data_IF_664928847280
#
_entry.id   IF_664928847280
#
_cell.length_a   1.000
_cell.length_b   1.000
_cell.length_c   1.000
_cell.angle_alpha   90.00
_cell.angle_beta   90.00
_cell.angle_gamma   90.00
#
_symmetry.space_group_name_H-M   'P 1'
#
loop_
_entity.id
_entity.type
_entity.pdbx_description
1 polymer ?
#
# COMPACT_ATOMS: atom_id res chain seq x y z
N UNK A 1 19.27 -94.33 -20.06
CA UNK A 1 18.65 -93.15 -20.50
C UNK A 1 17.53 -92.99 -19.85
N UNK A 2 17.40 -92.38 -18.58
CA UNK A 2 17.86 -91.08 -18.06
C UNK A 2 17.65 -90.81 -16.88
N UNK A 3 18.73 -91.24 -16.28
CA UNK A 3 19.14 -90.78 -14.35
C UNK A 3 20.33 -89.64 -14.31
N UNK A 4 19.94 -88.66 -15.15
CA UNK A 4 20.67 -88.21 -15.26
C UNK A 4 20.16 -86.15 -14.69
N UNK A 5 18.98 -86.09 -14.90
CA UNK A 5 18.36 -84.84 -14.27
C UNK A 5 17.58 -84.65 -12.71
N UNK A 6 18.07 -85.36 -12.06
CA UNK A 6 17.12 -85.36 -10.33
C UNK A 6 18.26 -84.50 -9.54
N UNK A 7 19.49 -85.11 -10.02
CA UNK A 7 20.52 -84.60 -9.09
C UNK A 7 21.28 -83.22 -9.41
N UNK A 8 20.77 -82.61 -10.14
CA UNK A 8 21.32 -81.06 -10.31
C UNK A 8 20.34 -80.23 -9.88
N UNK A 9 19.06 -80.36 -9.85
CA UNK A 9 17.83 -79.50 -9.12
C UNK A 9 18.08 -79.43 -7.81
N UNK A 10 18.59 -80.56 -7.08
CA UNK A 10 18.83 -80.26 -5.31
C UNK A 10 20.00 -79.36 -5.39
N UNK A 11 20.79 -79.88 -5.77
CA UNK A 11 22.09 -79.35 -4.87
C UNK A 11 21.99 -77.56 -5.30
N UNK A 12 21.34 -77.02 -6.23
CA UNK A 12 21.23 -75.37 -7.14
C UNK A 12 19.66 -75.25 -5.84
N UNK A 13 18.99 -76.03 -5.43
CA UNK A 13 17.88 -75.51 -4.06
C UNK A 13 18.42 -75.67 -2.73
N UNK A 14 19.67 -76.10 -2.77
CA UNK A 14 20.18 -76.25 -1.30
C UNK A 14 21.30 -75.07 -1.10
N UNK A 15 21.68 -74.64 -2.21
CA UNK A 15 23.00 -73.52 -1.89
C UNK A 15 22.14 -72.35 -2.01
N UNK A 16 20.84 -72.05 -3.06
CA UNK A 16 20.26 -71.03 -2.98
C UNK A 16 19.43 -70.32 -1.75
N UNK A 17 18.94 -71.53 -0.96
CA UNK A 17 18.56 -71.39 0.90
C UNK A 17 20.19 -71.12 1.78
N UNK A 18 20.71 -71.72 1.81
CA UNK A 18 22.20 -70.97 2.59
C UNK A 18 22.80 -69.83 1.92
N UNK A 19 22.85 -69.16 1.19
CA UNK A 19 23.16 -67.71 0.92
C UNK A 19 22.04 -67.25 1.22
N UNK A 20 20.39 -67.28 1.35
CA UNK A 20 19.78 -65.95 1.65
C UNK A 20 19.38 -65.91 3.32
N UNK A 21 20.11 -67.08 3.95
CA UNK A 21 20.20 -67.24 5.50
C UNK A 21 20.70 -66.67 6.43
N UNK A 22 21.91 -66.14 5.96
CA UNK A 22 22.72 -65.53 7.32
C UNK A 22 23.68 -64.02 6.91
N UNK A 23 22.44 -63.07 6.37
CA UNK A 23 22.97 -61.90 6.41
C UNK A 23 22.11 -60.89 6.38
N UNK A 24 20.93 -61.03 6.88
CA UNK A 24 19.69 -60.06 7.43
C UNK A 24 19.32 -59.76 8.19
N UNK A 25 20.31 -59.75 9.21
CA UNK A 25 19.91 -59.23 10.71
C UNK A 25 19.72 -57.89 11.57
N UNK A 26 20.65 -56.76 10.48
CA UNK A 26 21.04 -55.94 11.21
C UNK A 26 20.74 -54.49 10.38
N UNK A 27 20.92 -54.70 9.00
CA UNK A 27 20.47 -53.37 7.92
C UNK A 27 19.13 -53.82 7.95
N UNK A 28 18.22 -54.73 7.79
CA UNK A 28 16.93 -54.73 7.07
C UNK A 28 16.21 -54.26 8.79
N UNK A 29 16.78 -54.72 10.10
CA UNK A 29 16.22 -54.10 11.00
C UNK A 29 16.54 -52.54 11.68
N UNK A 30 17.50 -51.93 11.06
CA UNK A 30 17.85 -50.48 10.76
C UNK A 30 16.65 -49.67 10.14
N UNK A 31 16.96 -50.13 8.75
CA UNK A 31 16.08 -49.42 8.10
C UNK A 31 14.59 -49.52 8.18
N UNK A 32 14.12 -50.93 8.84
CA UNK A 32 12.83 -50.63 9.43
C UNK A 32 12.61 -49.94 10.45
N UNK A 33 13.66 -49.38 11.09
CA UNK A 33 13.33 -48.73 12.65
C UNK A 33 13.44 -47.00 11.88
N UNK A 34 14.43 -47.37 11.18
CA UNK A 34 14.93 -45.63 10.64
C UNK A 34 13.21 -45.10 9.50
N UNK A 35 12.61 -45.78 8.73
CA UNK A 35 11.71 -45.43 8.09
C UNK A 35 10.09 -45.50 9.38
N UNK A 36 9.99 -46.25 10.57
CA UNK A 36 9.31 -45.73 11.53
C UNK A 36 9.34 -44.79 12.39
N UNK A 37 10.58 -44.11 12.71
CA UNK A 37 10.74 -43.09 13.29
C UNK A 37 10.89 -41.73 12.44
N UNK A 38 10.47 -42.10 11.05
CA UNK A 38 10.66 -40.70 9.78
C UNK A 38 8.96 -40.71 9.84
N UNK A 39 8.72 -41.92 10.05
CA UNK A 39 6.61 -41.77 9.80
C UNK A 39 6.41 -40.79 11.45
N UNK A 40 6.94 -41.63 12.18
CA UNK A 40 6.58 -40.87 13.75
C UNK A 40 7.34 -39.28 13.94
N UNK A 41 8.31 -39.04 13.05
CA UNK A 41 8.62 -37.46 12.48
C UNK A 41 7.50 -36.75 12.30
N UNK A 42 7.51 -37.46 10.81
CA UNK A 42 5.90 -37.11 9.84
C UNK A 42 5.16 -36.61 10.70
N UNK A 43 4.44 -37.78 11.75
CA UNK A 43 3.42 -36.77 12.86
C UNK A 43 3.42 -36.28 13.68
N UNK A 44 4.65 -36.55 14.36
CA UNK A 44 4.89 -35.40 15.30
C UNK A 44 5.10 -33.84 14.44
N UNK A 45 5.80 -33.76 13.11
CA UNK A 45 6.06 -32.69 12.53
C UNK A 45 4.57 -32.36 12.15
N UNK A 46 3.36 -32.85 11.90
CA UNK A 46 2.42 -32.38 11.31
C UNK A 46 1.47 -32.67 12.45
N UNK A 47 1.63 -32.31 13.95
CA UNK A 47 0.99 -32.57 14.96
C UNK A 47 0.25 -31.13 15.30
N UNK A 48 1.10 -29.78 15.02
CA UNK A 48 1.00 -29.22 15.44
C UNK A 48 -0.09 -27.97 14.24
N UNK A 49 -0.06 -28.65 13.07
CA UNK A 49 -0.86 -28.52 12.11
C UNK A 49 -2.42 -29.18 12.24
N UNK A 50 -2.39 -30.45 13.14
CA UNK A 50 -3.58 -31.01 13.53
C UNK A 50 -4.45 -30.78 14.27
N UNK A 51 -4.08 -29.88 15.11
CA UNK A 51 -4.98 -29.01 16.34
C UNK A 51 -5.70 -27.82 15.30
N UNK A 52 -5.40 -27.36 14.25
CA UNK A 52 -5.49 -25.97 13.30
C UNK A 52 -6.50 -26.77 12.14
N UNK A 53 -6.78 -27.91 12.42
CA UNK A 53 -7.48 -28.51 10.87
C UNK A 53 -8.84 -28.29 10.68
N UNK A 54 -9.24 -27.54 9.99
CA UNK A 54 -10.98 -27.10 9.92
C UNK A 54 -11.54 -28.35 9.17
N UNK A 55 -10.79 -30.05 8.85
CA UNK A 55 -11.38 -31.22 8.54
C UNK A 55 -12.62 -31.45 9.55
N UNK A 56 -13.79 -31.92 9.35
CA UNK A 56 -15.01 -31.85 9.68
C UNK A 56 -14.86 -33.54 11.05
N UNK A 57 -14.12 -34.44 10.24
CA UNK A 57 -13.86 -35.62 10.99
C UNK A 57 -12.73 -35.66 11.87
N UNK A 58 -11.67 -34.77 11.73
CA UNK A 58 -10.62 -34.61 12.87
C UNK A 58 -10.89 -33.92 13.68
N UNK A 59 -11.36 -32.88 13.14
CA UNK A 59 -12.03 -31.94 14.29
C UNK A 59 -12.69 -32.70 15.64
N UNK A 60 -14.22 -33.00 15.30
CA UNK A 60 -14.85 -34.18 15.85
C UNK A 60 -13.97 -34.98 16.37
N UNK A 61 -12.91 -35.56 16.62
CA UNK A 61 -12.17 -36.68 17.31
C UNK A 61 -11.32 -35.90 17.64
N UNK A 62 -10.73 -34.58 17.79
CA UNK A 62 -9.72 -34.33 18.75
C UNK A 62 -10.59 -33.02 19.72
N UNK A 63 -11.85 -32.85 19.09
CA UNK A 63 -12.65 -32.16 20.30
C UNK A 63 -13.29 -33.16 21.46
N UNK A 64 -13.41 -34.53 20.81
CA UNK A 64 -14.35 -35.83 21.80
C UNK A 64 -13.06 -35.96 22.59
N UNK A 65 -12.09 -36.22 22.47
CA UNK A 65 -10.68 -37.14 23.29
C UNK A 65 -9.99 -36.13 23.87
N UNK A 66 -9.65 -34.80 22.78
CA UNK A 66 -8.94 -33.55 23.53
C UNK A 66 -9.32 -32.33 23.59
N UNK A 67 -10.54 -31.65 24.16
CA UNK A 67 -11.54 -31.06 24.47
C UNK A 67 -10.87 -29.75 24.85
N UNK A 68 -10.23 -29.79 26.03
CA UNK A 68 -9.21 -28.68 26.81
C UNK A 68 -8.36 -28.05 25.15
N UNK A 69 -7.46 -28.56 24.93
CA UNK A 69 -6.35 -28.54 24.09
C UNK A 69 -6.67 -28.30 22.58
N UNK A 70 -7.71 -28.75 22.24
CA UNK A 70 -8.60 -28.08 21.25
C UNK A 70 -9.54 -26.95 21.49
N UNK A 71 -9.98 -26.59 21.93
CA UNK A 71 -10.52 -24.91 22.94
C UNK A 71 -9.35 -24.36 22.90
N UNK A 72 -8.15 -24.44 23.63
CA UNK A 72 -6.84 -23.53 23.65
C UNK A 72 -6.18 -23.48 21.94
N UNK A 73 -6.23 -24.17 21.55
CA UNK A 73 -5.68 -23.75 19.55
C UNK A 73 -6.59 -22.79 19.31
N UNK A 74 -8.14 -23.24 19.24
CA UNK A 74 -8.99 -22.72 18.53
C UNK A 74 -9.52 -21.29 19.14
N UNK A 75 -9.06 -21.00 20.19
CA UNK A 75 -9.11 -19.61 20.82
C UNK A 75 -7.68 -18.51 20.37
N UNK A 76 -6.72 -19.20 19.88
CA UNK A 76 -5.60 -18.94 19.32
C UNK A 76 -5.92 -18.13 18.02
N UNK A 77 -6.65 -19.21 17.24
CA UNK A 77 -7.02 -19.01 16.12
C UNK A 77 -8.25 -17.83 15.91
N UNK A 78 -8.80 -18.00 16.88
CA UNK A 78 -10.12 -17.12 16.73
C UNK A 78 -9.32 -14.95 16.76
N UNK A 79 -8.69 -15.24 18.12
CA UNK A 79 -7.82 -13.92 17.94
C UNK A 79 -7.11 -13.15 17.30
N UNK A 80 -6.17 -14.86 16.30
CA UNK A 80 -5.37 -14.02 15.43
C UNK A 80 -6.66 -13.58 14.00
N UNK A 81 -7.59 -14.06 14.03
CA UNK A 81 -8.48 -14.14 13.03
C UNK A 81 -9.25 -12.64 13.32
N UNK A 82 -9.52 -12.30 14.51
CA UNK A 82 -10.25 -10.93 14.56
C UNK A 82 -8.74 -10.25 14.83
N UNK A 83 -7.78 -10.14 14.86
CA UNK A 83 -7.01 -9.08 15.15
C UNK A 83 -6.74 -8.84 13.22
N UNK A 84 -6.78 -9.94 12.76
CA UNK A 84 -6.64 -9.67 11.04
C UNK A 84 -7.56 -9.28 10.56
N UNK A 85 -9.06 -9.02 10.89
CA UNK A 85 -10.20 -8.23 10.39
C UNK A 85 -10.25 -6.84 10.64
N UNK A 86 -10.04 -6.00 12.22
CA UNK A 86 -9.20 -5.22 12.63
C UNK A 86 -8.20 -4.56 12.08
N UNK A 87 -6.99 -5.01 11.79
CA UNK A 87 -6.11 -4.24 10.82
C UNK A 87 -6.27 -4.27 9.36
N UNK A 88 -6.83 -4.97 8.79
CA UNK A 88 -7.96 -4.73 7.18
C UNK A 88 -8.55 -3.53 7.31
N UNK A 89 -9.46 -3.29 8.32
CA UNK A 89 -10.18 -2.51 8.39
C UNK A 89 -9.90 -1.11 8.72
N UNK A 90 -8.81 -0.60 9.87
CA UNK A 90 -7.89 0.22 9.84
C UNK A 90 -6.83 0.78 8.64
N UNK A 91 -6.81 -0.61 7.72
CA UNK A 91 -5.59 -0.54 6.79
C UNK A 91 -6.67 0.73 5.58
N UNK A 92 -7.84 -0.33 5.52
CA UNK A 92 -9.29 0.27 4.77
C UNK A 92 -9.40 2.03 4.85
N UNK A 93 -9.47 1.92 5.72
CA UNK A 93 -9.72 3.72 6.61
C UNK A 93 -8.68 5.02 6.63
N UNK A 94 -7.36 3.92 6.39
CA UNK A 94 -6.40 4.97 6.14
C UNK A 94 -5.95 5.30 4.77
N UNK A 95 -6.16 4.21 3.47
CA UNK A 95 -6.23 4.18 2.31
C UNK A 95 -7.08 5.44 1.88
N UNK A 96 -8.31 5.32 2.26
CA UNK A 96 -9.44 5.90 2.30
C UNK A 96 -8.84 7.64 2.85
N UNK A 97 -8.50 7.78 3.51
CA UNK A 97 -7.72 8.93 4.11
C UNK A 97 -7.08 9.57 3.41
N UNK A 98 -5.54 9.05 2.79
CA UNK A 98 -5.10 8.97 2.81
C UNK A 98 -4.82 9.46 0.66
N UNK A 99 -6.02 8.80 0.28
CA UNK A 99 -6.83 9.18 -1.29
C UNK A 99 -7.71 10.97 -1.14
N UNK A 100 -7.68 11.25 0.00
CA UNK A 100 -8.71 12.23 0.37
C UNK A 100 -7.34 13.32 0.54
N UNK A 101 -6.68 13.07 1.08
CA UNK A 101 -5.90 13.85 1.31
C UNK A 101 -4.71 14.33 0.56
N UNK A 102 -4.19 13.49 -0.56
CA UNK A 102 -3.68 13.33 -1.56
C UNK A 102 -3.95 14.31 -2.51
N UNK A 103 -5.61 14.38 -3.18
CA UNK A 103 -6.81 15.57 -3.88
C UNK A 103 -6.55 16.49 -3.12
N UNK A 104 -6.53 16.49 -2.11
CA UNK A 104 -7.03 18.05 -1.39
C UNK A 104 -6.03 18.43 -1.23
N UNK A 105 -4.00 18.24 -1.53
CA UNK A 105 -3.49 18.63 -1.68
C UNK A 105 -2.60 19.36 -3.09
N UNK A 106 -3.49 18.21 -4.11
CA UNK A 106 -3.78 18.30 -5.44
C UNK A 106 -4.52 20.27 -6.07
N UNK A 107 -5.72 19.97 -5.31
CA UNK A 107 -6.22 21.03 -5.20
C UNK A 107 -6.03 22.19 -4.97
N UNK A 108 -5.17 22.24 -3.45
CA UNK A 108 -4.62 23.33 -3.04
C UNK A 108 -3.55 24.08 -3.83
N UNK A 109 -2.91 22.90 -4.41
CA UNK A 109 -1.47 22.89 -5.37
C UNK A 109 -2.08 23.88 -6.39
N UNK A 110 -3.08 23.66 -6.95
CA UNK A 110 -3.82 24.10 -8.27
C UNK A 110 -4.43 25.77 -7.60
N UNK A 111 -5.09 25.93 -6.81
CA UNK A 111 -5.62 26.91 -6.01
C UNK A 111 -4.31 28.51 -6.15
N UNK A 112 -3.36 27.57 -5.49
CA UNK A 112 -1.95 28.26 -5.19
C UNK A 112 -1.39 28.96 -6.20
N UNK A 113 -1.41 28.09 -7.50
CA UNK A 113 -0.59 28.27 -8.44
C UNK A 113 -1.92 29.31 -9.11
N UNK A 114 -3.27 29.34 -9.36
CA UNK A 114 -3.96 30.69 -10.40
C UNK A 114 -3.64 31.65 -9.12
N UNK A 115 -4.12 31.85 -7.47
CA UNK A 115 -3.36 32.98 -6.77
C UNK A 115 -2.20 33.60 -6.91
N UNK A 116 -1.32 33.01 -7.52
CA UNK A 116 -0.10 33.91 -8.06
C UNK A 116 -0.17 34.69 -9.10
N UNK A 117 -1.01 33.75 -9.95
CA UNK A 117 -0.87 33.90 -11.48
C UNK A 117 -1.85 35.60 -11.54
N UNK A 118 -2.90 35.72 -10.80
CA UNK A 118 -3.66 36.61 -10.56
C UNK A 118 -3.00 37.70 -9.91
N UNK A 119 -1.88 37.48 -9.10
CA UNK A 119 -1.29 38.22 -7.88
C UNK A 119 0.03 38.89 -9.01
N UNK A 120 0.50 38.37 -9.43
CA UNK A 120 1.25 38.80 -10.80
C UNK A 120 0.64 39.84 -11.70
N UNK A 121 -0.43 39.65 -12.07
CA UNK A 121 -1.60 40.14 -13.39
C UNK A 121 -1.85 41.63 -12.49
N UNK A 122 -2.50 41.54 -11.23
CA UNK A 122 -2.88 42.80 -10.25
C UNK A 122 -1.50 43.66 -10.42
N UNK A 123 -0.27 42.81 -10.16
CA UNK A 123 1.22 43.88 -9.71
C UNK A 123 0.85 44.31 -10.66
N UNK A 124 1.11 43.62 -12.16
CA UNK A 124 1.64 44.28 -13.75
C UNK A 124 0.41 45.68 -14.08
N UNK A 125 -0.82 45.39 -13.42
CA UNK A 125 -1.57 46.84 -13.45
C UNK A 125 -1.76 47.60 -12.45
N UNK A 126 -0.91 47.43 -11.16
CA UNK A 126 -0.85 48.37 -10.66
C UNK A 126 0.56 49.44 -11.12
N UNK A 127 1.68 48.88 -11.54
CA UNK A 127 2.74 49.12 -12.17
C UNK A 127 2.33 50.39 -13.86
N UNK A 128 1.40 49.62 -14.43
CA UNK A 128 1.05 50.72 -15.74
C UNK A 128 -0.02 51.97 -14.89
N UNK A 129 -0.80 51.69 -13.59
CA UNK A 129 -1.72 52.44 -13.12
C UNK A 129 -0.92 53.74 -11.86
N UNK A 130 0.15 53.13 -11.77
CA UNK A 130 1.56 54.08 -10.95
C UNK A 130 2.23 54.98 -12.06
N UNK A 131 2.02 54.26 -13.19
CA UNK A 131 2.85 55.42 -14.08
C UNK A 131 2.45 56.17 -14.99
N UNK A 132 1.03 56.01 -15.17
CA UNK A 132 -0.37 56.40 -15.64
C UNK A 132 -0.27 57.90 -14.90
N UNK A 133 -0.62 57.53 -13.22
CA UNK A 133 -0.22 58.59 -12.08
C UNK A 133 0.75 59.60 -12.72
N UNK A 134 1.96 59.35 -12.77
CA UNK A 134 3.19 59.95 -12.80
C UNK A 134 3.14 60.68 -14.02
N UNK A 135 3.13 60.08 -14.88
CA UNK A 135 2.76 60.90 -16.28
C UNK A 135 1.76 61.97 -16.41
N UNK A 136 0.36 61.64 -15.61
CA UNK A 136 -0.68 62.40 -15.24
C UNK A 136 -0.23 64.34 -14.20
N UNK A 137 0.24 63.47 -13.21
CA UNK A 137 1.74 64.97 -12.26
C UNK A 137 2.22 65.07 -13.59
N UNK A 138 3.36 64.64 -14.04
CA UNK A 138 4.24 65.86 -14.91
C UNK A 138 2.99 66.52 -15.70
N UNK A 139 1.87 66.25 -16.45
CA UNK A 139 1.60 67.17 -17.67
C UNK A 139 0.79 68.02 -16.52
N UNK A 140 0.07 67.69 -14.57
CA UNK A 140 -0.51 68.20 -14.16
C UNK A 140 0.26 69.82 -13.96
N UNK A 141 1.87 69.79 -14.24
CA UNK A 141 2.89 70.64 -13.37
C UNK A 141 3.12 71.38 -14.64
N UNK A 142 2.98 71.18 -15.74
CA UNK A 142 3.09 72.15 -17.08
C UNK A 142 2.00 72.68 -17.53
N UNK A 143 0.80 72.12 -17.83
CA UNK A 143 -0.46 72.95 -17.84
C UNK A 143 -1.59 73.62 -17.04
N UNK A 144 -2.20 74.69 -17.50
CA UNK A 144 -3.04 74.97 -16.42
C UNK A 144 -4.63 74.05 -16.39
N UNK A 145 -5.20 74.18 -15.16
CA UNK A 145 -6.20 73.05 -15.49
C UNK A 145 -7.05 72.72 -16.65
N UNK A 146 -7.60 73.75 -17.07
CA UNK A 146 -8.33 74.48 -18.24
C UNK A 146 -7.45 73.62 -19.52
N UNK A 147 -6.39 74.07 -19.61
CA UNK A 147 -5.63 73.52 -21.17
C UNK A 147 -5.09 71.84 -20.85
N UNK A 148 -5.10 71.27 -19.17
CA UNK A 148 -4.72 69.84 -19.14
C UNK A 148 -6.53 69.37 -19.25
N UNK A 149 -7.30 69.75 -19.16
CA UNK A 149 -8.47 69.11 -19.49
C UNK A 149 -8.77 68.79 -20.92
N UNK A 150 -7.95 70.22 -21.65
CA UNK A 150 -8.13 69.92 -23.41
C UNK A 150 -7.09 68.51 -23.52
N UNK A 151 -6.32 68.40 -23.30
CA UNK A 151 -4.91 68.25 -23.59
C UNK A 151 -5.44 66.08 -23.36
N UNK A 152 -5.89 66.07 -21.98
CA UNK A 152 -6.47 64.64 -21.49
C UNK A 152 -7.52 64.38 -22.55
N UNK A 153 -8.52 65.01 -22.26
CA UNK A 153 -9.89 64.54 -22.99
C UNK A 153 -10.53 63.21 -22.24
N UNK A 154 -10.36 62.95 -21.15
CA UNK A 154 -10.99 61.54 -20.96
C UNK A 154 -11.91 61.53 -21.63
N UNK A 155 -12.45 60.02 -21.67
CA UNK A 155 -13.58 59.25 -22.69
C UNK A 155 -14.02 58.50 -21.83
N UNK A 156 -13.58 57.67 -21.28
CA UNK A 156 -14.28 56.91 -20.21
C UNK A 156 -13.63 57.03 -18.76
N UNK A 157 -14.90 55.86 -17.70
CA UNK A 157 -15.21 55.86 -16.13
C UNK A 157 -13.48 55.91 -15.85
N UNK A 158 -12.77 55.31 -16.15
CA UNK A 158 -11.21 55.16 -15.64
C UNK A 158 -9.96 55.79 -15.30
N UNK A 159 -10.22 56.53 -16.92
CA UNK A 159 -9.50 58.32 -17.09
C UNK A 159 -9.95 58.96 -16.14
N UNK A 160 -11.08 59.33 -15.69
CA UNK A 160 -11.45 60.05 -14.92
C UNK A 160 -11.31 59.84 -13.29
N UNK A 161 -11.12 58.16 -13.21
CA UNK A 161 -11.21 57.93 -11.52
C UNK A 161 -9.58 57.94 -11.67
N UNK A 162 -8.63 57.86 -12.41
CA UNK A 162 -7.22 57.92 -12.52
C UNK A 162 -6.86 59.89 -11.93
N UNK A 163 -7.60 60.96 -12.54
CA UNK A 163 -7.06 62.09 -12.30
C UNK A 163 -7.76 62.26 -11.29
N UNK A 164 -9.25 61.81 -10.68
CA UNK A 164 -9.59 62.40 -9.50
C UNK A 164 -9.65 61.31 -8.31
N UNK A 165 -9.18 60.02 -8.41
CA UNK A 165 -9.18 59.46 -7.25
C UNK A 165 -8.28 58.44 -7.10
N UNK A 166 -7.09 58.92 -7.15
CA UNK A 166 -5.37 58.47 -7.12
C UNK A 166 -5.37 57.60 -6.02
N UNK A 167 -6.40 57.87 -4.69
CA UNK A 167 -6.10 57.35 -3.31
C UNK A 167 -6.77 55.81 -3.52
N UNK A 168 -7.76 55.76 -4.12
CA UNK A 168 -8.46 54.69 -3.73
C UNK A 168 -7.67 53.38 -4.69
N UNK A 169 -7.25 53.91 -5.85
CA UNK A 169 -6.46 52.99 -6.70
C UNK A 169 -5.47 52.28 -6.14
N UNK A 170 -4.24 53.70 -5.53
CA UNK A 170 -3.30 53.29 -4.56
C UNK A 170 -3.36 52.17 -3.45
N UNK A 171 -4.37 52.55 -2.58
CA UNK A 171 -4.90 51.26 -1.88
C UNK A 171 -5.09 50.08 -2.20
N UNK A 172 -5.66 49.83 -3.54
CA UNK A 172 -5.34 48.16 -3.98
C UNK A 172 -4.20 47.68 -4.51
N UNK A 173 -3.14 48.69 -4.80
CA UNK A 173 -1.70 48.32 -5.31
C UNK A 173 -1.17 48.21 -3.78
N UNK A 174 -1.11 48.71 -2.48
CA UNK A 174 -0.50 48.73 -1.62
C UNK A 174 -1.02 47.10 -0.35
N UNK A 175 -1.80 46.43 -0.64
CA UNK A 175 -2.29 45.59 -0.32
C UNK A 175 -2.20 43.81 -0.72
N UNK A 176 -0.88 44.41 -1.98
CA UNK A 176 -0.76 42.69 -2.54
C UNK A 176 0.64 42.82 -2.36
#
# INVERSE_FOLDING_TARGET
MDDTNKTHESDLNAKQNEVNSQKSGFGDWVLKLSIRLMIAFIILWQFDGLWQSTQPEVSSFLQKNFPEKYREEQLKLSRFNENNAYISDIERDLNKKLAIAEQAVLEKGVAEKEVQIRQFEIEALCRYYDTSILMFSHLADKYSERELNKVVSCTNQECFDIINRTDKARQLCQNT
#
